data_IF_818508569000
#
_entry.id   IF_818508569000
#
_cell.length_a   1.000
_cell.length_b   1.000
_cell.length_c   1.000
_cell.angle_alpha   90.00
_cell.angle_beta   90.00
_cell.angle_gamma   90.00
#
_symmetry.space_group_name_H-M   'P 1'
#
loop_
_entity.id
_entity.type
_entity.pdbx_description
1 polymer ?
#
# COMPACT_ATOMS: atom_id res chain seq x y z
N UNK A 1 -50.01 38.67 38.35
CA UNK A 1 -49.26 38.63 36.89
C UNK A 1 -47.67 37.75 37.08
N UNK A 2 -48.25 36.69 35.93
CA UNK A 2 -47.30 35.65 35.78
C UNK A 2 -46.75 35.83 34.39
N UNK A 3 -45.38 36.25 34.39
CA UNK A 3 -44.29 36.32 33.58
C UNK A 3 -43.48 34.80 33.10
N UNK A 4 -44.18 34.35 32.19
CA UNK A 4 -43.85 32.78 31.90
C UNK A 4 -42.18 33.08 31.35
N UNK A 5 -41.80 31.74 32.08
CA UNK A 5 -39.82 31.79 31.55
C UNK A 5 -40.28 31.01 30.60
N UNK A 6 -39.46 31.31 29.05
CA UNK A 6 -39.74 30.71 27.62
C UNK A 6 -38.16 30.04 28.09
N UNK A 7 -38.45 28.58 28.49
CA UNK A 7 -37.84 27.68 28.70
C UNK A 7 -38.07 26.68 27.29
N UNK A 8 -37.54 27.36 26.24
CA UNK A 8 -37.68 26.37 24.86
C UNK A 8 -36.11 25.31 25.23
N UNK A 9 -37.03 23.94 25.06
CA UNK A 9 -35.81 22.84 25.22
C UNK A 9 -34.89 22.70 24.37
N UNK A 10 -33.56 22.72 24.87
CA UNK A 10 -32.59 22.88 23.37
C UNK A 10 -32.58 21.42 22.30
N UNK A 11 -33.46 20.70 22.80
CA UNK A 11 -33.92 19.52 21.35
C UNK A 11 -34.61 19.97 20.80
N UNK A 12 -35.29 21.09 20.72
CA UNK A 12 -36.06 21.63 19.71
C UNK A 12 -35.34 22.74 18.77
N UNK A 13 -34.06 22.86 18.39
CA UNK A 13 -33.41 23.30 17.34
C UNK A 13 -32.72 22.46 16.50
N UNK A 14 -32.63 21.32 16.33
CA UNK A 14 -32.14 20.33 15.36
C UNK A 14 -33.69 20.63 14.69
N UNK A 15 -33.41 21.13 13.24
CA UNK A 15 -34.11 21.91 12.10
C UNK A 15 -34.26 20.61 11.16
N UNK A 16 -35.37 20.45 10.36
CA UNK A 16 -35.56 19.56 9.41
C UNK A 16 -34.21 19.73 8.22
N UNK A 17 -33.77 21.16 8.01
CA UNK A 17 -32.48 21.42 7.44
C UNK A 17 -31.22 20.34 8.05
N UNK A 18 -31.10 20.30 9.43
CA UNK A 18 -30.04 19.73 10.04
C UNK A 18 -30.28 18.62 9.79
N UNK A 19 -31.17 17.90 9.97
CA UNK A 19 -31.94 16.49 9.78
C UNK A 19 -31.08 15.99 8.52
N UNK A 20 -31.92 16.43 7.70
CA UNK A 20 -30.82 16.22 6.03
C UNK A 20 -29.43 16.20 5.48
N UNK A 21 -29.22 17.69 6.03
CA UNK A 21 -27.86 17.64 6.10
C UNK A 21 -26.75 16.50 6.90
N UNK A 22 -26.84 15.94 7.98
CA UNK A 22 -26.20 15.09 8.43
C UNK A 22 -26.76 13.92 7.87
N UNK A 23 -28.13 13.43 7.36
CA UNK A 23 -28.46 12.17 6.45
C UNK A 23 -27.12 12.31 5.42
N UNK A 24 -27.56 13.61 4.30
CA UNK A 24 -26.93 13.17 3.23
C UNK A 24 -25.44 13.11 3.47
N UNK A 25 -24.30 14.19 4.50
CA UNK A 25 -23.36 13.63 5.19
C UNK A 25 -22.86 12.24 4.96
N UNK A 26 -23.88 11.56 5.53
CA UNK A 26 -23.55 10.28 6.44
C UNK A 26 -24.07 9.05 4.97
N UNK A 27 -24.67 9.56 4.06
CA UNK A 27 -25.22 8.63 2.66
C UNK A 27 -23.60 9.13 2.16
N UNK A 28 -22.87 10.58 2.27
CA UNK A 28 -22.16 10.40 0.91
C UNK A 28 -20.58 9.93 1.30
N UNK A 29 -20.63 9.74 3.07
CA UNK A 29 -19.77 9.06 4.24
C UNK A 29 -20.02 7.99 3.81
N UNK A 30 -21.02 7.04 3.43
CA UNK A 30 -21.02 5.70 3.88
C UNK A 30 -20.66 5.40 1.87
N UNK A 31 -20.92 6.26 0.73
CA UNK A 31 -20.57 6.21 -0.31
C UNK A 31 -19.39 6.32 -0.54
N UNK A 32 -18.66 7.28 0.24
CA UNK A 32 -16.96 7.14 0.40
C UNK A 32 -16.74 5.77 0.58
N UNK A 33 -17.37 5.53 1.52
CA UNK A 33 -16.26 3.87 2.26
C UNK A 33 -16.60 3.21 1.19
N UNK A 34 -17.62 2.62 0.73
CA UNK A 34 -18.19 1.97 -0.64
C UNK A 34 -17.51 2.08 -1.50
N UNK A 35 -16.39 3.59 -1.97
CA UNK A 35 -15.60 3.84 -3.02
C UNK A 35 -14.05 3.45 -2.83
N UNK A 36 -13.81 3.19 -1.09
CA UNK A 36 -12.41 3.15 -1.51
C UNK A 36 -11.53 1.92 -1.41
N UNK A 37 -12.43 0.75 -2.10
CA UNK A 37 -12.18 -0.51 -1.98
C UNK A 37 -11.76 -0.63 -3.89
N UNK A 38 -11.20 -1.32 -4.06
CA UNK A 38 -10.75 -1.76 -5.61
C UNK A 38 -11.78 -2.91 -6.02
N UNK A 39 -12.24 -2.85 -6.94
CA UNK A 39 -13.63 -3.54 -7.69
C UNK A 39 -13.18 -5.02 -8.34
N UNK A 40 -12.13 -5.61 -8.58
CA UNK A 40 -11.19 -6.22 -8.74
C UNK A 40 -10.68 -7.33 -7.32
N UNK A 41 -10.26 -6.49 -6.49
CA UNK A 41 -9.10 -7.26 -5.58
C UNK A 41 -9.40 -6.83 -4.06
N UNK A 42 -10.46 -6.22 -3.69
CA UNK A 42 -11.19 -5.87 -3.03
C UNK A 42 -10.26 -5.46 -1.85
N UNK A 43 -8.90 -5.07 -2.36
CA UNK A 43 -8.15 -4.53 -0.85
C UNK A 43 -8.31 -2.95 -1.59
N UNK A 44 -7.52 -2.05 -0.55
CA UNK A 44 -7.90 -0.34 -0.63
C UNK A 44 -7.30 -0.23 -2.09
N UNK A 45 -8.27 1.10 -2.61
CA UNK A 45 -7.86 1.41 -3.50
C UNK A 45 -6.69 2.69 -3.99
N UNK A 46 -6.31 3.13 -4.70
CA UNK A 46 -5.06 4.45 -5.12
C UNK A 46 -6.16 5.50 -4.14
N UNK A 47 -7.12 5.63 -4.40
CA UNK A 47 -7.71 7.12 -4.01
C UNK A 47 -7.44 7.07 -2.25
N UNK A 48 -7.87 5.64 -2.00
CA UNK A 48 -7.93 5.57 -0.26
C UNK A 48 -6.49 5.94 0.02
N UNK A 49 -5.65 4.92 -0.66
CA UNK A 49 -3.54 5.11 -0.24
C UNK A 49 -3.45 6.83 -0.19
N UNK A 50 -4.21 7.64 -0.97
CA UNK A 50 -3.63 9.22 -1.05
C UNK A 50 -4.02 9.85 -0.20
N UNK A 51 -5.66 9.32 0.09
CA UNK A 51 -6.35 9.84 1.58
C UNK A 51 -5.43 9.56 2.87
N UNK A 52 -4.99 8.43 2.90
CA UNK A 52 -4.55 7.75 4.36
C UNK A 52 -3.23 8.25 4.43
N UNK A 53 -1.91 8.18 3.06
CA UNK A 53 -0.59 8.85 3.84
C UNK A 53 -0.77 10.25 4.19
N UNK A 54 -1.63 11.15 3.62
CA UNK A 54 -1.88 12.75 3.89
C UNK A 54 -2.55 12.30 5.40
N UNK A 55 -3.10 11.41 6.05
CA UNK A 55 -3.50 11.31 7.41
C UNK A 55 -2.11 11.12 8.43
N UNK A 56 -1.43 9.66 7.79
CA UNK A 56 -0.33 9.27 8.14
C UNK A 56 0.75 10.29 8.41
N UNK A 57 1.05 11.03 7.45
CA UNK A 57 1.59 12.21 7.37
C UNK A 57 1.55 13.03 8.53
N UNK A 58 1.00 13.78 8.50
CA UNK A 58 0.34 14.53 9.76
C UNK A 58 0.55 13.73 11.37
N UNK A 59 -0.16 12.55 11.39
CA UNK A 59 0.01 11.69 12.41
C UNK A 59 1.47 11.78 12.67
N UNK A 60 2.78 11.26 12.02
CA UNK A 60 3.91 11.28 12.03
C UNK A 60 4.53 11.93 12.81
N UNK A 61 4.37 13.16 12.36
CA UNK A 61 4.68 14.94 12.36
C UNK A 61 4.32 15.17 13.88
N UNK A 62 3.30 14.48 14.61
CA UNK A 62 3.09 14.85 16.09
C UNK A 62 4.01 13.57 16.75
N UNK A 63 3.19 12.33 16.13
CA UNK A 63 4.20 11.54 17.28
C UNK A 63 6.07 11.20 17.24
N UNK A 64 6.28 11.76 15.87
CA UNK A 64 7.54 11.96 15.46
C UNK A 64 7.93 10.24 15.12
N UNK A 65 7.21 9.57 14.80
CA UNK A 65 7.40 8.32 14.13
C UNK A 65 7.51 8.25 12.91
N UNK A 66 8.54 6.82 12.40
CA UNK A 66 8.87 6.75 10.89
C UNK A 66 7.94 6.20 10.09
N UNK A 67 7.65 6.04 8.71
CA UNK A 67 6.99 4.74 7.75
C UNK A 67 7.60 4.52 6.97
N UNK A 68 7.09 3.12 6.75
CA UNK A 68 7.75 2.38 5.17
C UNK A 68 6.53 1.94 4.63
N UNK A 69 7.15 2.53 3.06
CA UNK A 69 5.91 2.69 1.91
C UNK A 69 6.57 1.39 1.11
N UNK A 70 5.99 0.36 0.52
CA UNK A 70 6.49 -0.95 -0.43
C UNK A 70 5.86 -0.77 -1.67
N UNK A 71 6.35 -0.77 -2.98
CA UNK A 71 5.72 -0.40 -3.83
C UNK A 71 5.69 -2.17 -4.63
N UNK A 72 4.73 -2.68 -5.22
CA UNK A 72 4.83 -4.33 -5.39
C UNK A 72 4.56 -4.41 -6.51
N UNK A 73 4.75 -4.61 -7.31
CA UNK A 73 4.62 -5.08 -8.97
C UNK A 73 5.01 -7.07 -9.49
N UNK A 74 3.84 -7.39 -9.78
CA UNK A 74 4.08 -8.48 -10.60
C UNK A 74 4.99 -8.57 -11.68
N UNK A 75 5.74 -9.21 -11.64
CA UNK A 75 6.90 -9.52 -12.65
C UNK A 75 6.27 -10.03 -14.03
N UNK A 76 5.98 -9.88 -15.02
CA UNK A 76 6.13 -10.16 -16.07
C UNK A 76 4.96 -10.63 -16.16
N UNK A 77 3.54 -9.23 -15.63
CA UNK A 77 2.14 -9.63 -15.05
C UNK A 77 1.89 -9.45 -16.57
N UNK A 78 2.13 -8.45 -18.03
CA UNK A 78 2.01 -8.74 -19.66
C UNK A 78 1.58 -9.58 -19.99
N UNK A 79 3.01 -10.59 -19.87
CA UNK A 79 3.03 -12.08 -20.63
C UNK A 79 2.16 -13.24 -19.94
N UNK A 80 1.81 -12.94 -18.99
CA UNK A 80 0.41 -13.44 -18.18
C UNK A 80 -0.69 -13.35 -19.14
N UNK A 81 -1.11 -12.05 -19.43
CA UNK A 81 -2.07 -11.60 -20.20
C UNK A 81 -2.12 -12.14 -21.58
N UNK A 82 -1.03 -12.37 -22.23
CA UNK A 82 -0.82 -12.29 -23.57
C UNK A 82 -0.79 -13.32 -23.31
N UNK A 83 -0.77 -14.42 -22.86
CA UNK A 83 -0.54 -16.02 -23.32
C UNK A 83 -2.22 -16.38 -22.80
N UNK A 84 -2.92 -16.09 -21.58
CA UNK A 84 -3.93 -16.41 -20.80
C UNK A 84 -5.19 -16.03 -21.06
N UNK A 85 -4.97 -14.34 -22.03
CA UNK A 85 -6.00 -13.38 -21.06
C UNK A 85 -6.65 -12.92 -20.04
N UNK A 86 -6.89 -11.74 -20.03
CA UNK A 86 -6.90 -10.58 -18.76
C UNK A 86 -7.82 -11.44 -17.78
N UNK A 87 -9.24 -12.10 -18.02
CA UNK A 87 -10.27 -12.83 -17.22
C UNK A 87 -9.18 -14.13 -16.39
N UNK A 88 -8.15 -14.24 -16.92
CA UNK A 88 -6.64 -15.16 -16.25
C UNK A 88 -5.86 -14.46 -15.57
N UNK A 89 -5.78 -12.98 -16.24
CA UNK A 89 -4.48 -12.15 -15.07
C UNK A 89 -5.29 -11.90 -13.91
N UNK A 90 -6.58 -11.08 -14.10
CA UNK A 90 -7.50 -10.91 -12.73
C UNK A 90 -7.70 -11.92 -12.12
N UNK A 91 -7.62 -13.42 -12.00
CA UNK A 91 -7.46 -14.27 -10.98
C UNK A 91 -6.00 -14.47 -10.32
N UNK A 92 -5.07 -14.17 -11.15
CA UNK A 92 -3.97 -13.99 -10.88
C UNK A 92 -3.39 -12.89 -10.07
N UNK A 93 -4.22 -11.52 -9.92
CA UNK A 93 -4.04 -10.38 -9.05
C UNK A 93 -5.13 -10.46 -7.84
N UNK A 94 -6.18 -11.18 -7.75
CA UNK A 94 -7.02 -11.21 -6.27
C UNK A 94 -6.14 -12.81 -5.77
N UNK A 95 -5.53 -13.48 -6.57
CA UNK A 95 -4.79 -14.23 -5.22
C UNK A 95 -3.80 -13.60 -5.01
N UNK A 96 -2.48 -13.36 -5.79
CA UNK A 96 -1.55 -12.03 -5.19
C UNK A 96 -2.08 -10.96 -3.95
N UNK A 97 -2.84 -10.93 -4.05
CA UNK A 97 -3.49 -9.87 -2.78
C UNK A 97 -3.36 -10.25 -1.98
N UNK A 98 -4.45 -11.62 -2.19
CA UNK A 98 -4.21 -12.49 -0.69
C UNK A 98 -3.20 -12.77 -0.48
N UNK A 99 -2.12 -13.26 -0.79
CA UNK A 99 -0.97 -13.74 -0.26
C UNK A 99 0.17 -12.19 0.71
N UNK A 100 -0.59 -11.21 -0.08
CA UNK A 100 0.09 -9.93 0.52
C UNK A 100 -0.43 -9.83 1.76
N UNK A 101 -1.94 -9.86 1.72
CA UNK A 101 -2.51 -9.67 2.71
C UNK A 101 -2.44 -10.67 4.08
N UNK A 102 -2.27 -11.49 3.66
CA UNK A 102 -1.83 -12.46 4.82
C UNK A 102 -0.36 -12.37 5.80
N UNK A 103 0.16 -11.24 5.32
CA UNK A 103 1.76 -11.43 6.08
C UNK A 103 1.51 -9.98 6.80
N UNK A 104 0.50 -9.16 6.53
CA UNK A 104 -0.01 -7.87 7.06
C UNK A 104 0.20 -7.64 8.29
N UNK A 105 0.99 -7.16 8.77
CA UNK A 105 0.57 -6.91 10.59
C UNK A 105 -0.39 -5.63 10.87
N UNK A 106 -0.82 -5.82 11.98
CA UNK A 106 -2.22 -4.66 12.78
C UNK A 106 -1.47 -3.53 12.31
N UNK A 107 -2.38 -2.95 11.72
CA UNK A 107 -2.48 -1.58 11.32
C UNK A 107 -1.54 -1.14 9.63
N UNK A 108 -1.04 -2.30 9.86
CA UNK A 108 -0.59 -2.11 7.96
C UNK A 108 -1.63 -2.27 7.01
N UNK A 109 -1.54 -2.16 5.84
CA UNK A 109 -2.75 -2.23 4.74
C UNK A 109 -1.63 -2.14 2.84
N UNK A 110 -2.35 -3.36 2.47
CA UNK A 110 -2.49 -3.49 1.19
C UNK A 110 -3.20 -2.13 0.58
N UNK A 111 -3.10 -1.69 -0.89
CA UNK A 111 -3.94 -1.00 -1.64
C UNK A 111 -3.19 -1.51 -3.15
N UNK A 112 -4.50 -1.42 -3.74
CA UNK A 112 -4.09 -0.78 -5.10
C UNK A 112 -3.42 0.39 -6.04
N UNK A 113 -1.99 0.09 -6.36
CA UNK A 113 -1.64 1.28 -6.60
C UNK A 113 -1.75 1.74 -7.92
N UNK A 114 -1.92 0.88 -9.00
CA UNK A 114 -2.03 0.97 -10.54
C UNK A 114 -2.59 -0.71 -11.31
N UNK A 115 -2.05 -0.90 -12.35
CA UNK A 115 -2.92 -2.47 -12.88
C UNK A 115 -2.56 -3.60 -12.24
N UNK A 116 -1.19 -3.72 -12.32
CA UNK A 116 -0.39 -5.11 -11.65
C UNK A 116 0.73 -4.45 -10.53
N UNK A 117 0.29 -3.00 -10.21
CA UNK A 117 1.34 -2.54 -9.14
C UNK A 117 0.19 -2.46 -7.61
N UNK A 118 1.04 -2.57 -6.71
CA UNK A 118 0.30 -2.66 -5.35
C UNK A 118 1.40 -2.05 -4.10
N UNK A 119 0.59 -0.72 -3.12
CA UNK A 119 1.58 -0.75 -2.42
C UNK A 119 1.12 -1.19 -0.92
N UNK A 120 1.75 -1.39 -0.24
CA UNK A 120 1.87 -1.90 1.35
C UNK A 120 2.46 -1.27 2.04
N UNK A 121 1.36 -0.16 2.95
CA UNK A 121 2.03 1.07 3.89
C UNK A 121 2.35 0.40 5.10
N UNK A 122 3.02 0.70 5.82
CA UNK A 122 3.59 0.51 7.59
C UNK A 122 3.77 1.31 7.73
N UNK A 123 2.35 1.97 8.59
CA UNK A 123 2.56 2.90 9.96
C UNK A 123 3.33 2.94 10.97
N UNK A 124 4.34 3.68 11.16
CA UNK A 124 5.45 3.95 12.50
C UNK A 124 5.97 2.10 13.07
N UNK A 125 6.30 1.84 11.81
CA UNK A 125 7.25 0.30 11.09
C UNK A 125 8.94 1.20 11.19
N UNK A 126 9.53 0.42 11.29
CA UNK A 126 11.14 0.77 11.19
C UNK A 126 11.14 -0.27 9.87
N UNK A 127 12.54 0.26 9.24
CA UNK A 127 12.81 -0.51 8.12
C UNK A 127 12.68 -1.82 7.94
N UNK A 128 13.48 -2.15 9.33
CA UNK A 128 14.10 -3.58 9.07
C UNK A 128 12.77 -4.49 8.89
N UNK A 129 11.42 -4.47 9.75
CA UNK A 129 10.38 -4.87 10.08
C UNK A 129 9.50 -4.77 8.95
N UNK A 130 9.61 -3.50 7.90
CA UNK A 130 8.88 -3.37 6.97
C UNK A 130 9.82 -4.60 5.62
N UNK A 131 11.03 -4.86 5.85
CA UNK A 131 11.77 -5.68 4.69
C UNK A 131 11.83 -6.89 5.07
N UNK A 132 11.18 -7.27 6.61
CA UNK A 132 11.05 -8.69 6.70
C UNK A 132 9.64 -9.03 6.27
N UNK A 133 8.34 -8.09 6.74
CA UNK A 133 6.99 -8.19 5.69
C UNK A 133 7.25 -8.41 4.21
N UNK A 134 8.27 -7.35 3.81
CA UNK A 134 7.81 -7.76 2.03
C UNK A 134 8.70 -8.99 1.66
N UNK A 135 9.68 -9.47 2.12
CA UNK A 135 10.63 -10.80 1.93
C UNK A 135 9.38 -11.56 2.35
N UNK A 136 8.64 -11.95 3.33
CA UNK A 136 7.56 -12.88 3.87
C UNK A 136 6.73 -13.18 2.72
N UNK A 137 6.17 -11.17 1.92
CA UNK A 137 5.29 -11.34 0.84
C UNK A 137 5.47 -12.10 -0.37
N UNK A 138 7.36 -11.35 -0.81
CA UNK A 138 7.23 -12.34 -2.14
C UNK A 138 7.38 -13.59 -1.86
N UNK A 139 7.92 -14.27 -1.02
CA UNK A 139 8.43 -16.15 -0.63
C UNK A 139 6.92 -16.39 -0.82
N UNK A 140 5.32 -16.10 -0.34
CA UNK A 140 4.43 -16.85 0.00
C UNK A 140 3.98 -16.70 -1.78
N UNK A 141 4.26 -15.47 -2.35
CA UNK A 141 3.80 -15.64 -4.18
C UNK A 141 4.37 -16.61 -4.85
N UNK A 142 6.01 -16.60 -4.27
CA UNK A 142 6.70 -17.42 -5.21
C UNK A 142 6.47 -18.89 -5.00
N UNK A 143 6.23 -18.78 -3.87
CA UNK A 143 5.70 -20.79 -3.22
C UNK A 143 4.26 -21.05 -3.34
N UNK A 144 3.32 -19.98 -3.93
CA UNK A 144 2.21 -20.09 -3.58
C UNK A 144 2.14 -21.54 -4.92
N UNK A 145 0.86 -22.30 -4.78
CA UNK A 145 0.40 -23.58 -5.82
C UNK A 145 -0.36 -23.14 -6.78
N UNK A 146 0.43 -22.57 -7.77
CA UNK A 146 -0.30 -22.11 -9.26
C UNK A 146 -1.09 -23.33 -10.02
N UNK A 147 -1.09 -24.32 -9.44
CA UNK A 147 -1.56 -25.26 -10.21
C UNK A 147 -3.23 -25.29 -10.39
N UNK A 148 -3.43 -25.17 -9.55
CA UNK A 148 -4.98 -24.88 -9.47
C UNK A 148 -5.47 -23.88 -10.53
N UNK A 149 -4.59 -23.17 -11.55
CA UNK A 149 -4.96 -22.08 -12.32
C UNK A 149 -4.21 -22.74 -13.65
N UNK A 150 -3.31 -23.35 -13.63
CA UNK A 150 -2.28 -23.52 -14.95
C UNK A 150 -0.85 -24.57 -14.14
N UNK A 151 -0.63 -25.43 -14.76
CA UNK A 151 0.60 -26.22 -13.96
C UNK A 151 1.72 -25.31 -14.20
N UNK A 152 1.98 -25.27 -16.04
CA UNK A 152 3.25 -24.29 -15.58
C UNK A 152 2.81 -22.89 -15.41
N UNK A 153 2.29 -21.90 -14.77
CA UNK A 153 2.27 -21.09 -14.62
C UNK A 153 3.20 -20.79 -12.94
N UNK A 154 3.79 -19.94 -13.10
CA UNK A 154 4.82 -18.84 -12.02
C UNK A 154 4.69 -17.72 -11.96
N UNK A 155 4.23 -17.20 -10.79
CA UNK A 155 4.22 -15.99 -10.43
C UNK A 155 5.30 -15.41 -9.59
N UNK A 156 5.65 -14.39 -9.70
CA UNK A 156 6.73 -13.44 -9.04
C UNK A 156 6.39 -12.45 -8.95
N UNK A 157 7.34 -11.64 -8.05
CA UNK A 157 6.73 -9.97 -7.70
C UNK A 157 8.21 -9.45 -7.07
N UNK A 158 8.47 -7.82 -7.86
CA UNK A 158 9.22 -7.33 -6.86
C UNK A 158 8.51 -6.56 -6.32
N UNK A 159 9.94 -5.80 -5.29
CA UNK A 159 9.26 -5.05 -4.27
C UNK A 159 10.17 -4.00 -4.45
N UNK A 160 10.05 -2.60 -3.89
CA UNK A 160 10.86 -1.73 -3.37
C UNK A 160 10.19 -0.71 -2.34
N UNK A 161 11.44 -1.00 -1.08
CA UNK A 161 10.91 -0.07 0.27
C UNK A 161 11.40 0.87 0.37
N UNK A 162 10.67 1.71 0.31
CA UNK A 162 10.90 3.33 0.77
C UNK A 162 10.53 3.41 2.44
N UNK A 163 11.80 3.77 3.08
CA UNK A 163 11.53 4.20 4.36
C UNK A 163 11.89 5.60 4.94
N UNK A 164 11.35 6.47 5.64
CA UNK A 164 12.07 7.38 6.53
C UNK A 164 11.96 6.97 8.13
N UNK A 165 12.96 7.42 8.58
CA UNK A 165 13.44 6.99 10.10
C UNK A 165 13.04 8.60 11.01
N UNK A 166 12.18 9.64 10.57
CA UNK A 166 12.06 10.39 11.33
C UNK A 166 10.77 11.12 10.11
N UNK A 167 9.75 11.95 10.22
CA UNK A 167 9.60 13.04 9.38
C UNK A 167 9.53 12.76 7.72
N UNK A 168 8.49 11.82 6.95
CA UNK A 168 8.66 11.76 5.76
C UNK A 168 8.39 12.71 5.28
N UNK A 169 9.83 13.58 4.40
CA UNK A 169 9.96 14.97 4.11
C UNK A 169 9.07 15.45 2.83
N UNK A 170 9.14 14.18 2.24
CA UNK A 170 7.21 14.52 1.80
C UNK A 170 6.82 12.84 0.96
N UNK A 171 5.65 13.12 1.15
CA UNK A 171 5.05 11.39 0.98
C UNK A 171 5.57 11.04 -0.36
N UNK A 172 5.39 12.14 -1.37
CA UNK A 172 5.67 11.85 -2.95
C UNK A 172 7.19 11.79 -2.75
N UNK A 173 8.31 11.64 -2.12
CA UNK A 173 9.02 11.37 -2.13
C UNK A 173 9.75 10.08 -1.96
N UNK A 174 8.87 9.64 -0.27
CA UNK A 174 8.92 8.51 0.02
C UNK A 174 8.61 7.71 -1.25
N UNK A 175 7.11 7.71 -1.63
CA UNK A 175 6.59 6.42 -3.13
C UNK A 175 7.85 6.31 -4.12
N UNK A 176 8.60 7.78 -4.56
CA UNK A 176 9.57 8.15 -5.46
C UNK A 176 10.80 7.13 -5.25
N UNK A 177 11.41 6.81 -3.99
CA UNK A 177 12.26 6.50 -3.43
C UNK A 177 11.80 4.96 -3.36
N UNK A 178 10.74 4.70 -3.04
CA UNK A 178 10.51 2.98 -3.43
C UNK A 178 10.05 2.61 -4.37
N UNK A 179 9.41 3.87 -5.52
CA UNK A 179 9.40 3.40 -6.60
C UNK A 179 11.25 3.16 -7.51
N UNK A 180 12.03 3.87 -7.23
CA UNK A 180 13.45 3.46 -7.68
C UNK A 180 13.88 2.55 -7.35
N UNK A 181 14.06 2.09 -5.76
CA UNK A 181 13.96 0.53 -5.56
C UNK A 181 13.49 -0.48 -6.39
N UNK A 182 12.62 -0.33 -6.41
CA UNK A 182 11.63 -1.32 -7.29
C UNK A 182 11.52 -1.55 -8.53
N UNK A 183 12.00 -0.33 -9.06
CA UNK A 183 12.97 -0.75 -10.67
C UNK A 183 14.72 -1.27 -10.28
N UNK A 184 15.03 -0.99 -8.96
CA UNK A 184 16.48 -1.84 -8.65
C UNK A 184 16.55 -3.19 -8.54
N UNK A 185 15.16 -3.63 -7.77
CA UNK A 185 14.29 -5.09 -7.77
C UNK A 185 14.25 -6.23 -8.81
N UNK A 186 13.38 -4.91 -10.40
CA UNK A 186 13.29 -5.53 -11.28
C UNK A 186 14.82 -6.03 -12.14
N UNK A 187 15.36 -4.90 -12.14
CA UNK A 187 16.83 -5.19 -12.83
C UNK A 187 17.42 -5.72 -12.69
N UNK A 188 17.33 -6.05 -11.04
CA UNK A 188 18.67 -7.28 -10.35
C UNK A 188 18.32 -8.61 -10.87
N UNK A 189 17.21 -8.78 -11.68
CA UNK A 189 16.89 -10.49 -12.17
C UNK A 189 15.32 -10.30 -11.72
N UNK A 190 14.63 -9.20 -11.23
CA UNK A 190 13.11 -9.48 -10.17
C UNK A 190 12.99 -10.67 -9.25
N UNK A 191 11.99 -10.93 -8.99
CA UNK A 191 11.99 -12.11 -8.16
C UNK A 191 12.48 -11.35 -6.93
N UNK A 192 12.62 -10.28 -6.26
CA UNK A 192 13.29 -9.32 -5.20
C UNK A 192 12.94 -8.08 -4.35
N UNK A 193 13.08 -8.10 -3.30
CA UNK A 193 12.90 -7.38 -2.26
C UNK A 193 14.43 -6.19 -2.10
N UNK A 194 14.13 -4.66 -2.61
CA UNK A 194 14.86 -4.16 -2.48
C UNK A 194 14.70 -2.61 -1.89
N UNK A 195 16.10 -2.60 -0.69
CA UNK A 195 15.92 -1.36 -0.01
C UNK A 195 17.16 -0.77 0.32
N UNK A 196 16.91 0.88 0.56
CA UNK A 196 18.25 1.44 0.84
C UNK A 196 18.96 0.87 2.63
N UNK A 197 19.85 0.73 2.44
CA UNK A 197 20.58 0.01 3.95
C UNK A 197 21.00 1.89 4.41
N UNK A 198 21.01 1.76 5.69
CA UNK A 198 20.86 3.11 6.44
C UNK A 198 22.17 3.53 6.87
N UNK A 199 22.93 2.57 6.85
CA UNK A 199 24.29 2.70 7.16
C UNK A 199 25.20 3.00 6.55
N UNK A 200 25.03 2.21 4.99
CA UNK A 200 25.59 3.32 3.67
C UNK A 200 25.25 3.93 2.85
N UNK A 201 24.10 4.23 2.55
CA UNK A 201 23.12 4.18 1.50
C UNK A 201 22.80 3.95 0.35
N UNK A 202 23.93 2.45 0.33
CA UNK A 202 23.39 1.68 -1.10
C UNK A 202 22.02 0.92 -1.11
N UNK A 203 21.91 0.66 -2.43
CA UNK A 203 20.79 -0.34 -2.49
C UNK A 203 21.29 -1.80 -2.22
N UNK A 204 20.40 -2.57 -1.44
CA UNK A 204 20.83 -3.86 -1.29
C UNK A 204 19.25 -4.41 -1.66
N UNK A 205 19.96 -6.12 -1.69
CA UNK A 205 18.67 -7.27 -1.67
C UNK A 205 18.00 -7.80 -0.39
N UNK A 206 17.09 -7.77 -0.16
CA UNK A 206 16.77 -8.53 0.98
C UNK A 206 16.64 -10.41 0.40
N UNK A 207 16.43 -11.16 1.91
CA UNK A 207 16.66 -12.77 0.97
C UNK A 207 17.56 -13.02 0.57
N UNK A 208 17.36 -14.39 -0.02
CA UNK A 208 18.00 -15.06 -0.94
C UNK A 208 18.63 -14.50 -2.19
N UNK A 209 17.98 -12.98 -2.88
CA UNK A 209 18.34 -11.97 -3.74
C UNK A 209 19.99 -11.76 -3.30
N UNK A 210 20.11 -11.52 -1.73
CA UNK A 210 21.16 -10.87 -1.31
C UNK A 210 22.44 -10.90 -1.91
N UNK A 211 22.50 -12.21 -2.96
CA UNK A 211 24.18 -12.45 -3.33
C UNK A 211 23.99 -12.39 -4.30
N UNK A 212 23.38 -11.58 -4.92
CA UNK A 212 23.55 -11.25 -6.36
C UNK A 212 24.25 -10.28 -6.94
N UNK A 213 25.47 -10.17 -7.61
CA UNK A 213 26.16 -9.62 -7.69
C UNK A 213 25.99 -8.16 -8.38
N UNK A 214 25.07 -7.69 -9.15
CA UNK A 214 24.39 -6.96 -9.95
C UNK A 214 23.31 -6.22 -9.36
N UNK A 215 23.53 -5.39 -8.52
CA UNK A 215 22.07 -4.21 -7.76
C UNK A 215 22.72 -3.10 -8.66
N UNK A 216 22.03 -2.22 -9.47
CA UNK A 216 21.28 -1.34 -9.74
C UNK A 216 21.32 -0.37 -8.83
N UNK A 217 22.69 0.50 -8.83
CA UNK A 217 22.62 1.78 -7.94
C UNK A 217 22.00 3.09 -8.19
N UNK A 218 20.70 3.19 -8.33
CA UNK A 218 20.32 4.50 -8.94
C UNK A 218 20.31 5.89 -7.85
N UNK A 219 20.42 6.67 -8.75
CA UNK A 219 20.87 8.47 -7.84
C UNK A 219 20.29 8.54 -6.43
N UNK A 220 20.73 8.96 -5.40
CA UNK A 220 20.06 9.15 -4.32
C UNK A 220 18.53 9.92 -4.88
N UNK A 221 17.36 10.17 -4.82
CA UNK A 221 15.94 11.28 -4.96
C UNK A 221 16.84 12.80 -4.21
N UNK A 222 17.20 13.42 -5.12
CA UNK A 222 16.89 15.07 -4.81
C UNK A 222 16.21 15.31 -3.29
N UNK A 223 16.66 15.86 -2.06
CA UNK A 223 16.13 16.46 -1.11
C UNK A 223 15.48 17.75 -1.35
#
# INVERSE_FOLDING_TARGET
>A
MQLLRDERDPAELVTPANRELVRLRREHAEARELSRRDSLTDTYNRRYLDEQLVTLRAESDVLHSGMAIALVDIDHFKQINDRYGHPFGDRVLQRVVGELDAVLPAGAFCARYGGEEFALVFPGRDLDDAITVCEEARQRVDKYDWTELDDSLRVWVSIGVGHTLRRPPDVEQLIRAADVLLYAAKESGRNAVAFRDPANLRVQLAGPAGDRRAIPQPAAPAD
#
